data_IF_558190343681
#
_entry.id   IF_558190343681
#
_cell.length_a   1.000
_cell.length_b   1.000
_cell.length_c   1.000
_cell.angle_alpha   90.00
_cell.angle_beta   90.00
_cell.angle_gamma   90.00
#
_symmetry.space_group_name_H-M   'P 1'
#
loop_
_entity.id
_entity.type
_entity.pdbx_description
1 polymer ?
#
# COMPACT_ATOMS: atom_id res chain seq x y z
N UNK A 1 -4.68 7.60 -23.86
CA UNK A 1 -3.34 7.27 -23.42
C UNK A 1 -2.83 6.24 -22.61
N UNK A 2 -1.66 5.74 -23.47
CA UNK A 2 -1.33 3.86 -22.65
C UNK A 2 -0.36 4.27 -21.96
N UNK A 3 -1.03 3.75 -20.94
CA UNK A 3 0.20 3.34 -19.41
C UNK A 3 1.80 3.26 -20.35
N UNK A 4 2.62 3.79 -19.87
CA UNK A 4 3.75 3.40 -19.86
C UNK A 4 4.39 1.90 -19.77
N UNK A 5 4.63 1.36 -21.13
CA UNK A 5 5.14 0.22 -20.95
C UNK A 5 5.94 -0.72 -19.87
N UNK A 6 6.78 0.42 -19.38
CA UNK A 6 8.06 0.36 -18.26
C UNK A 6 7.60 -0.01 -17.03
N UNK A 7 6.41 1.23 -16.70
CA UNK A 7 5.59 0.54 -15.40
C UNK A 7 4.57 -0.48 -15.54
N UNK A 8 4.08 -0.80 -16.67
CA UNK A 8 3.75 -2.26 -16.89
C UNK A 8 4.53 -3.21 -16.57
N UNK A 9 5.47 -3.16 -17.15
CA UNK A 9 6.57 -4.41 -17.24
C UNK A 9 7.24 -4.65 -15.33
N UNK A 10 7.32 -2.93 -14.63
CA UNK A 10 7.74 -3.30 -13.48
C UNK A 10 6.64 -3.58 -12.41
N UNK A 11 5.37 -3.66 -13.34
CA UNK A 11 4.24 -4.23 -12.32
C UNK A 11 3.50 -5.72 -12.06
N UNK A 12 3.92 -5.87 -13.32
CA UNK A 12 4.27 -7.53 -13.74
C UNK A 12 4.71 -8.89 -14.00
N UNK A 13 6.20 -8.02 -13.49
CA UNK A 13 7.26 -8.76 -13.80
C UNK A 13 8.14 -8.71 -12.76
N UNK A 14 9.37 -9.66 -12.28
CA UNK A 14 10.43 -9.30 -11.64
C UNK A 14 11.48 -9.61 -12.31
N UNK A 15 12.85 -8.86 -12.23
CA UNK A 15 13.59 -8.82 -12.79
C UNK A 15 15.18 -10.30 -12.19
N UNK A 16 15.20 -10.85 -12.98
CA UNK A 16 15.98 -11.74 -12.49
C UNK A 16 17.18 -11.89 -12.56
N UNK A 17 18.03 -10.63 -13.48
CA UNK A 17 19.20 -10.34 -14.17
C UNK A 17 19.18 -10.83 -15.64
N UNK A 18 20.56 -9.86 -16.43
CA UNK A 18 20.81 -10.33 -17.42
C UNK A 18 19.39 -9.83 -18.51
N UNK A 19 18.67 -9.15 -18.61
CA UNK A 19 17.14 -8.59 -18.83
C UNK A 19 15.89 -10.04 -18.98
N UNK A 20 16.30 -11.10 -17.94
CA UNK A 20 14.95 -12.15 -17.84
C UNK A 20 14.48 -11.23 -17.08
N UNK A 21 12.88 -11.41 -17.40
CA UNK A 21 11.75 -10.93 -16.22
C UNK A 21 10.82 -12.56 -16.35
N UNK A 22 10.45 -12.35 -14.63
CA UNK A 22 9.43 -13.69 -14.85
C UNK A 22 8.20 -12.95 -14.63
N UNK A 23 6.77 -13.45 -14.79
CA UNK A 23 5.72 -13.02 -15.33
C UNK A 23 5.06 -13.11 -13.51
N UNK A 24 4.79 -12.25 -12.44
CA UNK A 24 4.02 -11.86 -11.31
C UNK A 24 3.00 -13.60 -11.20
N UNK A 25 2.14 -13.31 -12.65
CA UNK A 25 0.99 -14.08 -12.44
C UNK A 25 1.29 -15.34 -13.18
N UNK A 26 1.76 -15.60 -13.59
CA UNK A 26 1.94 -17.09 -14.07
C UNK A 26 3.59 -17.98 -14.08
N UNK A 27 4.48 -16.91 -13.80
CA UNK A 27 5.53 -17.82 -13.30
C UNK A 27 6.56 -17.76 -14.33
N UNK A 28 5.85 -17.66 -16.01
CA UNK A 28 6.60 -18.02 -17.20
C UNK A 28 7.44 -16.77 -17.04
N UNK A 29 8.94 -17.60 -17.17
CA UNK A 29 9.82 -16.48 -18.02
C UNK A 29 10.22 -15.68 -19.31
N UNK A 30 10.10 -14.68 -19.54
CA UNK A 30 10.99 -14.01 -20.78
C UNK A 30 12.31 -13.09 -20.86
N UNK A 31 12.53 -13.05 -21.80
CA UNK A 31 13.65 -12.32 -22.35
C UNK A 31 13.06 -11.10 -22.60
N UNK A 32 13.78 -9.82 -22.16
CA UNK A 32 13.37 -8.74 -22.87
C UNK A 32 14.14 -8.65 -24.12
N UNK A 33 13.44 -8.33 -25.43
CA UNK A 33 14.09 -7.80 -26.72
C UNK A 33 14.74 -6.72 -26.73
N UNK A 34 16.22 -6.29 -26.93
CA UNK A 34 16.82 -4.85 -27.18
C UNK A 34 16.12 -4.56 -28.02
N UNK A 35 16.09 -3.15 -28.04
CA UNK A 35 15.27 -2.25 -28.69
C UNK A 35 13.51 -2.36 -29.24
N UNK A 36 13.27 -3.30 -28.03
CA UNK A 36 11.97 -3.25 -28.26
C UNK A 36 10.55 -2.81 -27.36
N UNK A 37 11.51 -1.91 -26.42
CA UNK A 37 10.62 -1.20 -25.62
C UNK A 37 9.62 -1.87 -24.75
N UNK A 38 10.21 -2.97 -24.00
CA UNK A 38 8.88 -3.65 -23.09
C UNK A 38 7.96 -4.38 -23.98
N UNK A 39 7.93 -4.33 -25.29
CA UNK A 39 6.46 -4.67 -26.40
C UNK A 39 6.41 -6.54 -26.24
N UNK A 40 7.14 -6.77 -26.57
CA UNK A 40 7.26 -8.36 -26.35
C UNK A 40 6.54 -8.89 -24.82
N UNK A 41 7.01 -8.34 -23.50
CA UNK A 41 6.52 -8.66 -22.38
C UNK A 41 5.00 -8.15 -22.30
N UNK A 42 4.18 -7.07 -22.83
CA UNK A 42 3.23 -6.77 -22.89
C UNK A 42 2.34 -7.58 -24.18
N UNK A 43 2.94 -8.11 -25.26
CA UNK A 43 2.43 -9.00 -26.03
C UNK A 43 2.17 -10.46 -25.23
N UNK A 44 2.84 -10.73 -23.96
CA UNK A 44 2.39 -11.66 -23.32
C UNK A 44 1.71 -11.90 -22.35
N UNK A 45 1.24 -10.42 -21.76
CA UNK A 45 0.06 -9.94 -21.16
C UNK A 45 -1.11 -9.90 -21.70
N UNK A 46 -0.91 -9.55 -22.93
CA UNK A 46 -2.00 -9.54 -23.94
C UNK A 46 -2.33 -10.79 -24.37
N UNK A 47 -1.89 -12.04 -24.54
CA UNK A 47 -1.94 -13.34 -25.22
C UNK A 47 -2.22 -14.04 -24.24
N UNK A 48 -1.91 -13.90 -22.66
CA UNK A 48 -2.31 -14.75 -21.56
C UNK A 48 -2.60 -14.60 -20.49
N UNK A 49 -3.26 -13.07 -20.33
CA UNK A 49 -3.57 -12.89 -18.86
C UNK A 49 -4.79 -11.44 -19.41
N UNK A 50 -6.15 -11.90 -19.84
CA UNK A 50 -6.87 -11.21 -20.46
C UNK A 50 -7.28 -10.39 -19.17
N UNK A 51 -7.21 -8.83 -19.44
CA UNK A 51 -7.57 -7.65 -18.13
C UNK A 51 -6.52 -7.08 -18.03
N UNK A 52 -5.36 -7.38 -18.12
CA UNK A 52 -4.28 -6.97 -17.54
C UNK A 52 -3.93 -5.87 -17.60
N UNK A 53 -4.53 -5.23 -18.59
CA UNK A 53 -4.60 -3.79 -18.61
C UNK A 53 -5.72 -2.51 -17.72
N UNK A 54 -6.38 -3.51 -16.75
CA UNK A 54 -7.43 -3.23 -15.68
C UNK A 54 -6.58 -3.45 -14.87
N UNK A 55 -5.70 -4.69 -14.25
CA UNK A 55 -5.01 -4.76 -13.33
C UNK A 55 -3.39 -3.72 -13.07
N UNK A 56 -3.42 -3.22 -14.04
CA UNK A 56 -1.39 -2.64 -14.12
C UNK A 56 -1.76 -1.26 -14.32
N UNK A 57 -2.61 -0.46 -13.71
CA UNK A 57 -3.19 1.28 -13.29
C UNK A 57 -3.22 0.87 -11.76
N UNK A 58 -2.25 2.65 -12.22
CA UNK A 58 -2.49 3.18 -10.46
C UNK A 58 -4.07 3.44 -10.16
N UNK A 59 -4.37 2.61 -9.15
CA UNK A 59 -6.04 2.41 -8.93
C UNK A 59 -6.11 4.25 -8.59
N UNK A 60 -7.18 4.51 -9.64
CA UNK A 60 -7.90 5.83 -9.14
C UNK A 60 -8.13 6.16 -8.45
N UNK A 61 -7.42 7.24 -7.79
CA UNK A 61 -8.86 7.86 -6.34
C UNK A 61 -9.51 7.81 -5.81
N UNK A 62 -10.35 7.67 -6.88
CA UNK A 62 -11.40 7.35 -6.58
C UNK A 62 -11.97 5.95 -6.04
N UNK A 63 -10.99 5.35 -6.17
CA UNK A 63 -11.35 3.83 -5.70
C UNK A 63 -10.57 3.59 -4.35
N UNK A 64 -9.58 4.97 -3.83
CA UNK A 64 -8.87 4.34 -2.70
C UNK A 64 -10.04 5.20 -1.99
N UNK A 65 -10.62 6.51 -2.07
CA UNK A 65 -11.43 7.12 -1.71
C UNK A 65 -12.66 6.25 -1.20
N UNK A 66 -13.22 5.87 -2.33
CA UNK A 66 -14.58 4.39 -1.79
C UNK A 66 -13.92 3.88 -0.52
N UNK A 67 -12.92 3.08 -0.81
CA UNK A 67 -12.75 1.82 0.05
C UNK A 67 -12.74 2.55 1.42
N UNK A 68 -11.71 4.04 1.93
CA UNK A 68 -12.09 3.80 3.00
C UNK A 68 -13.18 5.50 3.19
N UNK A 69 -13.12 6.06 2.49
CA UNK A 69 -14.37 7.72 3.12
C UNK A 69 -15.65 6.27 3.58
N UNK A 70 -16.00 5.30 2.31
CA UNK A 70 -17.44 4.52 2.78
C UNK A 70 -17.13 2.97 3.78
N UNK A 71 -16.02 3.12 4.24
CA UNK A 71 -15.59 1.82 4.92
C UNK A 71 -15.93 -0.01 4.43
N UNK A 72 -15.57 0.42 2.99
CA UNK A 72 -16.28 -0.68 1.78
C UNK A 72 -14.75 -1.64 1.94
N UNK A 73 -15.31 -2.92 2.40
CA UNK A 73 -14.27 -4.19 1.74
C UNK A 73 -13.56 -3.97 0.85
N UNK A 74 -12.05 -4.47 0.55
CA UNK A 74 -10.86 -3.89 -0.45
C UNK A 74 -11.30 -4.76 -1.29
N UNK A 75 -11.93 -5.74 -1.23
CA UNK A 75 -12.61 -7.02 -2.46
C UNK A 75 -13.96 -6.32 -3.62
N UNK A 76 -14.09 -4.83 -2.54
CA UNK A 76 -15.14 -4.86 -3.25
C UNK A 76 -14.82 -3.91 -4.74
N UNK A 77 -13.85 -3.39 -5.02
CA UNK A 77 -13.32 -2.78 -6.31
C UNK A 77 -13.19 -4.19 -6.89
N UNK A 78 -13.71 -5.56 -6.46
CA UNK A 78 -13.10 -6.66 -7.70
C UNK A 78 -14.74 -7.01 -7.77
N UNK A 79 -15.88 -7.15 -6.65
CA UNK A 79 -17.27 -7.05 -7.03
C UNK A 79 -17.95 -6.91 -8.17
N UNK A 80 -18.67 -7.87 -8.91
CA UNK A 80 -19.42 -8.08 -10.41
C UNK A 80 -20.06 -6.73 -10.59
N UNK A 81 -21.06 -6.29 -9.21
CA UNK A 81 -21.91 -5.25 -9.64
C UNK A 81 -21.65 -4.07 -9.55
N UNK A 82 -20.41 -4.06 -8.24
CA UNK A 82 -19.99 -2.87 -7.97
C UNK A 82 -18.97 -2.53 -9.30
N UNK A 83 -18.47 -3.31 -10.35
CA UNK A 83 -17.77 -2.90 -11.02
C UNK A 83 -18.53 -2.82 -12.20
N UNK A 84 -19.66 -3.54 -12.32
CA UNK A 84 -21.13 -3.22 -13.50
C UNK A 84 -21.77 -1.60 -13.69
N UNK A 85 -21.85 -1.30 -11.95
CA UNK A 85 -22.10 0.03 -11.89
C UNK A 85 -21.18 1.23 -11.47
N UNK A 86 -19.75 0.64 -11.51
CA UNK A 86 -18.80 2.05 -11.43
C UNK A 86 -18.58 2.58 -13.28
N UNK A 87 -18.65 3.88 -12.91
CA UNK A 87 -17.69 4.53 -14.33
C UNK A 87 -16.35 4.23 -14.37
N UNK A 88 -15.74 3.83 -12.98
CA UNK A 88 -14.64 3.26 -12.92
C UNK A 88 -13.24 2.27 -13.56
N UNK A 89 -12.06 2.66 -13.94
CA UNK A 89 -11.61 1.41 -14.34
C UNK A 89 -11.84 0.61 -13.26
N UNK A 90 -11.43 -1.17 -13.76
CA UNK A 90 -11.40 -1.70 -12.78
C UNK A 90 -10.32 -2.31 -12.73
N UNK A 91 -10.08 -2.51 -10.77
CA UNK A 91 -8.81 -2.81 -10.59
C UNK A 91 -8.95 -3.90 -9.59
N UNK A 92 -7.76 -4.52 -8.89
CA UNK A 92 -7.44 -5.47 -8.11
C UNK A 92 -7.57 -5.25 -6.49
N UNK A 93 -7.82 -5.79 -5.74
CA UNK A 93 -7.81 -5.64 -4.18
C UNK A 93 -6.17 -5.65 -3.88
N UNK A 94 -5.49 -6.33 -4.33
CA UNK A 94 -3.87 -6.31 -4.64
C UNK A 94 -3.64 -4.72 -4.60
N UNK A 95 -3.66 -4.54 -6.12
CA UNK A 95 -3.52 -3.23 -6.49
C UNK A 95 -3.83 -1.73 -5.58
N UNK A 96 -4.95 -1.90 -5.05
CA UNK A 96 -5.76 -1.37 -3.83
C UNK A 96 -4.79 -1.19 -3.06
N UNK A 97 -4.30 -2.95 -2.27
CA UNK A 97 -3.78 -2.34 -1.17
C UNK A 97 -2.12 -1.90 -1.16
N UNK A 98 -1.49 -2.23 -2.36
CA UNK A 98 -0.18 -2.12 -2.77
C UNK A 98 -0.07 -0.45 -2.88
N UNK A 99 -0.98 0.18 -3.38
CA UNK A 99 -1.39 1.56 -3.54
C UNK A 99 -1.43 2.45 -1.99
N UNK A 100 -2.32 1.92 -1.18
CA UNK A 100 -2.54 2.21 -0.09
C UNK A 100 -1.02 2.22 1.09
N UNK A 101 -0.39 1.09 1.14
CA UNK A 101 0.75 0.96 1.71
C UNK A 101 1.65 2.09 0.81
N UNK A 102 1.90 2.35 -0.23
CA UNK A 102 2.70 3.47 -0.77
C UNK A 102 2.23 4.72 -0.39
N UNK A 103 0.67 5.23 -0.35
CA UNK A 103 0.62 6.37 0.15
C UNK A 103 0.62 6.09 1.86
N UNK A 104 0.67 5.40 3.06
CA UNK A 104 0.45 5.21 3.87
C UNK A 104 2.57 5.56 4.48
N UNK A 105 3.33 4.82 3.53
CA UNK A 105 4.86 5.57 3.21
C UNK A 105 4.69 7.13 2.67
N UNK A 106 4.73 7.34 2.19
CA UNK A 106 4.69 8.77 1.62
C UNK A 106 3.94 9.74 2.64
N UNK A 107 3.03 9.38 3.52
CA UNK A 107 2.08 10.37 4.28
C UNK A 107 3.40 10.18 5.66
N UNK A 108 3.76 8.57 5.99
CA UNK A 108 4.90 9.10 6.83
C UNK A 108 6.41 9.54 6.70
N UNK A 109 6.27 9.92 5.28
CA UNK A 109 7.60 10.51 5.27
C UNK A 109 7.37 12.37 5.26
N UNK A 110 6.53 12.40 4.88
CA UNK A 110 5.86 14.26 5.11
C UNK A 110 5.45 14.36 6.41
N UNK A 111 5.19 13.44 7.43
CA UNK A 111 4.44 13.84 8.90
C UNK A 111 6.15 13.82 9.45
N UNK A 112 7.06 12.53 9.41
CA UNK A 112 7.96 12.98 9.82
C UNK A 112 9.23 14.23 9.86
N UNK A 113 8.75 14.87 8.17
CA UNK A 113 9.73 15.90 8.15
C UNK A 113 8.96 17.38 8.57
N UNK A 114 7.34 16.69 8.52
CA UNK A 114 7.01 18.33 9.07
C UNK A 114 7.21 18.49 11.04
N UNK A 115 6.97 16.97 11.76
CA UNK A 115 7.39 16.75 12.89
C UNK A 115 8.36 17.01 13.59
N UNK A 116 9.62 17.23 12.48
CA UNK A 116 10.73 17.50 13.15
C UNK A 116 11.50 16.59 14.70
N UNK A 117 12.28 17.06 14.91
CA UNK A 117 13.06 16.29 15.81
C UNK A 117 12.58 16.41 17.38
N UNK A 118 11.61 17.31 17.43
CA UNK A 118 11.00 17.85 19.12
C UNK A 118 9.54 17.29 18.72
N UNK A 119 9.28 16.18 19.38
CA UNK A 119 7.75 15.98 19.44
C UNK A 119 7.47 15.35 20.52
N UNK A 120 6.14 14.63 21.22
CA UNK A 120 5.29 14.17 21.87
C UNK A 120 5.10 13.30 21.41
N UNK A 121 4.69 12.00 22.02
CA UNK A 121 3.83 10.77 21.80
C UNK A 121 3.06 10.13 22.59
N UNK A 122 1.48 10.48 22.20
CA UNK A 122 0.46 10.28 23.17
C UNK A 122 -0.40 8.82 22.29
N UNK A 123 -0.43 8.43 23.41
CA UNK A 123 -1.28 6.51 23.01
C UNK A 123 -2.13 6.21 23.97
N UNK A 124 -2.98 5.84 23.54
CA UNK A 124 -4.63 5.06 23.97
C UNK A 124 -4.40 3.26 23.84
N UNK A 125 -5.00 2.82 24.96
CA UNK A 125 -5.10 1.11 24.56
C UNK A 125 -6.22 0.68 25.13
N UNK A 126 -6.98 -0.03 24.54
CA UNK A 126 -8.31 -0.51 24.52
C UNK A 126 -8.26 -2.22 24.01
N UNK A 127 -9.33 -2.58 24.59
CA UNK A 127 -9.14 -4.25 24.19
C UNK A 127 -10.90 -4.54 23.34
N UNK A 128 -10.64 -5.33 22.61
CA UNK A 128 -11.83 -5.27 21.73
C UNK A 128 -11.76 -7.01 21.10
N UNK A 129 -12.77 -7.48 21.10
CA UNK A 129 -13.01 -9.02 20.92
C UNK A 129 -11.70 -10.06 21.22
N UNK A 130 -11.36 -9.72 22.20
CA UNK A 130 -10.06 -10.44 22.65
C UNK A 130 -8.65 -10.12 22.25
N UNK A 131 -8.50 -8.69 21.57
CA UNK A 131 -7.24 -8.31 21.10
C UNK A 131 -7.10 -6.66 22.05
N UNK A 132 -6.34 -6.57 21.88
CA UNK A 132 -5.73 -5.51 22.94
C UNK A 132 -5.02 -4.87 21.71
N UNK A 133 -5.46 -3.50 21.69
CA UNK A 133 -5.12 -2.27 20.25
C UNK A 133 -4.87 -0.80 21.07
N UNK A 134 -3.49 -0.79 20.29
CA UNK A 134 -2.52 0.92 21.04
C UNK A 134 -2.80 1.25 19.51
N UNK A 135 -3.45 2.62 20.29
CA UNK A 135 -3.22 3.64 19.76
C UNK A 135 -2.47 5.12 19.57
N UNK A 136 -1.34 4.95 18.43
CA UNK A 136 -0.03 6.25 18.68
C UNK A 136 -0.56 7.00 18.26
N UNK A 137 -0.41 8.02 18.97
CA UNK A 137 -0.28 9.62 18.41
C UNK A 137 0.91 10.76 18.76
N UNK A 138 1.22 11.13 17.04
CA UNK A 138 2.29 12.26 17.15
C UNK A 138 2.19 13.12 17.71
N UNK A 139 2.54 14.16 18.51
CA UNK A 139 2.32 15.86 19.19
C UNK A 139 3.36 16.14 19.08
N UNK A 140 2.89 17.69 18.06
CA UNK A 140 4.04 18.55 17.82
C UNK A 140 3.37 20.26 17.52
N UNK A 141 4.08 20.73 17.44
CA UNK A 141 3.88 22.10 17.19
C UNK A 141 4.24 22.53 15.76
N UNK A 142 3.61 22.88 14.71
CA UNK A 142 3.75 23.67 13.35
C UNK A 142 3.40 24.90 13.10
N UNK A 143 4.37 25.89 12.69
CA UNK A 143 3.31 27.27 12.14
C UNK A 143 2.53 27.54 13.54
N UNK A 144 2.69 27.41 14.45
CA UNK A 144 2.09 28.32 15.83
C UNK A 144 0.56 27.30 16.22
N UNK A 145 0.88 25.82 14.91
CA UNK A 145 -0.54 24.94 15.40
C UNK A 145 0.37 23.69 16.45
N UNK A 146 -0.97 23.47 16.88
CA UNK A 146 -0.86 22.06 17.38
C UNK A 146 -1.43 21.11 16.86
N UNK A 147 -0.78 20.10 16.49
CA UNK A 147 -0.80 18.71 15.51
C UNK A 147 -0.77 17.77 16.47
N UNK A 148 -1.98 16.66 16.09
CA UNK A 148 -2.22 15.52 16.80
C UNK A 148 -2.55 14.32 15.79
N UNK A 149 -1.71 14.19 15.05
CA UNK A 149 -1.89 13.11 13.96
C UNK A 149 -1.88 11.49 14.44
N UNK A 150 -2.85 10.41 14.00
CA UNK A 150 -2.69 9.25 14.72
C UNK A 150 -1.10 8.97 13.51
N UNK A 151 -0.22 8.28 14.20
CA UNK A 151 0.95 7.52 14.58
C UNK A 151 1.02 6.09 13.65
N UNK A 152 -0.11 5.53 14.75
CA UNK A 152 -0.31 3.84 14.32
C UNK A 152 -1.16 3.24 15.09
N UNK A 153 -2.22 2.27 14.57
CA UNK A 153 -3.09 2.06 15.22
C UNK A 153 -2.53 0.85 14.90
N UNK A 154 -2.05 -0.52 16.10
CA UNK A 154 -1.66 -2.29 16.26
C UNK A 154 -2.34 -2.86 17.31
N UNK A 155 -2.66 -4.06 16.91
CA UNK A 155 -3.40 -4.81 17.97
C UNK A 155 -1.61 -5.11 18.35
N UNK A 156 -1.61 -4.85 20.04
CA UNK A 156 -0.60 -5.84 20.45
C UNK A 156 -0.41 -7.37 20.39
N UNK A 157 0.33 -7.69 20.25
CA UNK A 157 1.03 -9.30 20.12
C UNK A 157 1.06 -10.00 21.23
N UNK A 158 0.60 -11.12 21.31
CA UNK A 158 0.05 -12.42 22.08
C UNK A 158 -0.62 -12.10 23.19
N UNK A 159 -1.18 -10.57 23.45
CA UNK A 159 -2.44 -10.74 24.27
C UNK A 159 -1.23 -10.14 25.64
N UNK A 160 -0.58 -9.82 25.79
CA UNK A 160 0.45 -9.52 26.84
C UNK A 160 0.41 -7.73 26.65
N UNK A 161 -0.25 -7.64 27.46
CA UNK A 161 -0.32 -6.11 28.12
C UNK A 161 1.22 -5.33 29.12
N UNK A 162 2.04 -5.76 28.86
CA UNK A 162 3.14 -5.96 29.61
C UNK A 162 3.90 -4.46 29.39
N UNK A 163 5.07 -3.24 30.35
CA UNK A 163 5.64 -2.79 29.65
C UNK A 163 6.92 -2.62 28.51
N UNK A 164 7.31 -4.28 28.64
CA UNK A 164 8.10 -4.83 27.50
C UNK A 164 7.37 -4.71 26.18
N UNK A 165 6.51 -5.04 26.01
CA UNK A 165 5.14 -5.51 24.85
C UNK A 165 5.08 -4.09 24.18
N UNK A 166 4.68 -3.03 24.95
CA UNK A 166 4.37 -1.91 24.47
C UNK A 166 6.14 -0.84 24.13
N UNK A 167 6.66 -0.80 24.64
CA UNK A 167 8.13 -0.72 24.38
C UNK A 167 8.65 -0.84 22.85
N UNK A 168 8.43 -2.53 22.70
CA UNK A 168 8.92 -3.15 21.44
C UNK A 168 7.73 -2.63 20.43
N UNK A 169 6.62 -2.54 20.73
CA UNK A 169 5.10 -1.76 19.91
C UNK A 169 5.97 -0.49 19.18
N UNK A 170 6.33 0.73 20.28
CA UNK A 170 6.86 1.45 19.89
C UNK A 170 8.34 1.68 19.22
N UNK A 171 9.46 0.81 19.32
CA UNK A 171 10.74 0.85 18.70
C UNK A 171 10.29 0.41 17.27
N UNK A 172 8.89 -0.44 16.86
CA UNK A 172 8.72 -1.09 15.85
C UNK A 172 7.84 0.04 14.92
N UNK A 173 7.36 0.49 15.62
CA UNK A 173 6.49 2.13 14.63
C UNK A 173 7.32 2.86 14.33
N UNK A 174 8.19 3.30 15.20
CA UNK A 174 9.24 4.55 15.29
C UNK A 174 10.18 4.04 14.42
N UNK A 175 10.56 2.85 13.93
CA UNK A 175 12.05 2.41 13.22
C UNK A 175 13.50 2.86 14.58
N UNK A 176 13.09 2.83 15.66
CA UNK A 176 13.79 3.17 16.27
C UNK A 176 14.64 1.50 16.88
N UNK A 177 15.23 1.10 15.76
CA UNK A 177 16.25 -0.17 16.16
C UNK A 177 17.71 0.11 17.31
N UNK A 178 17.22 -0.20 18.57
CA UNK A 178 18.86 -0.72 19.31
C UNK A 178 20.08 -1.34 18.75
#
# INVERSE_FOLDING_TARGET
MVGNKQQLAAFFYTLHGQGLFRCNLCGSERKQLAGSDYSNLMAHLASKHAGYEATGGDPSPQWIRWVIERNMPVHEVEDALTRSISKLRPVTAKAIKKCTEGIAIEVGQKLGKEMGPLFALMFNGWSHAGIHYVALYAVYETDGKLRVPLFGLLPLEDGSQTADAHIKLFGNMLDVNE
#
